data_IF_905703340776
#
_entry.id   IF_905703340776
#
_cell.length_a   1.000
_cell.length_b   1.000
_cell.length_c   1.000
_cell.angle_alpha   90.00
_cell.angle_beta   90.00
_cell.angle_gamma   90.00
#
_symmetry.space_group_name_H-M   'P 1'
#
loop_
_entity.id
_entity.type
_entity.pdbx_description
1 polymer ?
#
# COMPACT_ATOMS: atom_id res chain seq x y z
N UNK A 1 6.36 -21.18 19.78
CA UNK A 1 6.80 -19.99 19.07
C UNK A 1 5.33 -19.31 18.50
N UNK A 2 4.62 -18.16 18.86
CA UNK A 2 3.34 -17.87 18.53
C UNK A 2 3.99 -16.91 17.51
N UNK A 3 3.76 -16.91 16.26
CA UNK A 3 4.17 -15.83 14.92
C UNK A 3 3.33 -14.76 15.75
N UNK A 4 4.07 -13.55 15.52
CA UNK A 4 3.70 -12.54 16.03
C UNK A 4 2.56 -11.98 15.38
N UNK A 5 1.22 -11.97 15.48
CA UNK A 5 0.27 -11.65 14.13
C UNK A 5 0.34 -10.24 14.54
N UNK A 6 1.02 -9.98 13.35
CA UNK A 6 0.97 -8.07 12.55
C UNK A 6 -0.06 -7.67 12.63
N UNK A 7 -0.43 -6.84 13.41
CA UNK A 7 -2.15 -6.48 13.28
C UNK A 7 -2.47 -6.51 12.23
N UNK A 8 -3.63 -7.10 11.59
CA UNK A 8 -3.96 -6.62 10.41
C UNK A 8 -4.33 -5.17 9.80
N UNK A 9 -3.91 -4.83 8.59
CA UNK A 9 -4.25 -3.50 8.14
C UNK A 9 -5.59 -3.41 8.21
N UNK A 10 -6.38 -2.18 8.50
CA UNK A 10 -7.79 -2.23 8.60
C UNK A 10 -7.91 -2.48 7.24
N UNK A 11 -7.15 -1.83 6.13
CA UNK A 11 -7.70 -1.92 4.41
C UNK A 11 -7.74 -3.23 3.98
N UNK A 12 -6.65 -3.93 4.30
CA UNK A 12 -6.77 -5.45 4.51
C UNK A 12 -7.92 -6.16 4.43
N UNK A 13 -8.39 -6.13 5.92
CA UNK A 13 -9.36 -6.59 6.51
C UNK A 13 -11.09 -5.74 5.66
N UNK A 14 -10.75 -4.80 5.18
CA UNK A 14 -12.41 -4.44 4.51
C UNK A 14 -12.08 -5.20 2.97
N UNK A 15 -10.78 -4.94 2.93
CA UNK A 15 -10.51 -5.54 1.04
C UNK A 15 -10.81 -6.93 1.09
N UNK A 16 -11.03 -7.78 2.10
CA UNK A 16 -10.41 -9.09 2.52
C UNK A 16 -12.37 -9.68 2.43
N UNK A 17 -13.19 -8.64 3.12
CA UNK A 17 -14.27 -8.66 2.96
C UNK A 17 -15.18 -8.14 2.22
N UNK A 18 -14.79 -7.40 1.39
CA UNK A 18 -15.30 -7.21 -0.39
C UNK A 18 -15.45 -7.95 -0.84
N UNK A 19 -14.03 -9.07 -0.55
CA UNK A 19 -13.82 -9.72 -1.82
C UNK A 19 -14.86 -11.08 -1.62
N UNK A 20 -15.19 -11.49 -0.04
CA UNK A 20 -15.86 -12.45 0.41
C UNK A 20 -17.16 -12.05 0.51
N UNK A 21 -17.90 -11.00 0.26
CA UNK A 21 -18.92 -10.98 0.36
C UNK A 21 -19.95 -11.54 -1.28
N UNK A 22 -21.55 -12.24 -1.08
CA UNK A 22 -21.61 -13.21 -1.68
C UNK A 22 -22.53 -12.07 -2.95
N UNK A 23 -22.79 -10.95 -2.57
CA UNK A 23 -24.09 -9.84 -2.89
C UNK A 23 -22.70 -9.12 -3.86
N UNK A 24 -21.73 -8.87 -3.93
CA UNK A 24 -20.80 -7.81 -4.65
C UNK A 24 -20.09 -8.92 -6.00
N UNK A 25 -20.60 -7.86 -6.98
CA UNK A 25 -19.95 -8.64 -8.79
C UNK A 25 -18.51 -9.21 -8.60
N UNK A 26 -18.08 -9.62 -9.29
CA UNK A 26 -16.94 -9.85 -10.06
C UNK A 26 -15.85 -8.60 -10.32
N UNK A 27 -16.49 -7.54 -10.57
CA UNK A 27 -15.53 -6.88 -10.79
C UNK A 27 -15.25 -5.75 -9.57
N UNK A 28 -16.10 -5.81 -8.87
CA UNK A 28 -15.50 -5.53 -6.96
C UNK A 28 -14.71 -6.17 -6.37
N UNK A 29 -14.72 -7.57 -6.61
CA UNK A 29 -13.72 -8.33 -6.02
C UNK A 29 -12.64 -8.16 -6.65
N UNK A 30 -12.52 -8.10 -8.55
CA UNK A 30 -11.03 -7.52 -9.07
C UNK A 30 -10.85 -5.78 -8.03
N UNK A 31 -11.21 -5.20 -8.00
CA UNK A 31 -11.03 -4.02 -7.47
C UNK A 31 -10.69 -3.89 -5.93
N UNK A 32 -11.16 -5.04 -5.43
CA UNK A 32 -10.47 -4.79 -4.04
C UNK A 32 -9.26 -5.63 -3.73
N UNK A 33 -8.92 -6.72 -4.95
CA UNK A 33 -7.66 -7.29 -4.94
C UNK A 33 -6.90 -6.50 -5.31
N UNK A 34 -7.07 -5.40 -6.25
CA UNK A 34 -6.17 -4.36 -6.36
C UNK A 34 -5.56 -3.19 -5.46
N UNK A 35 -6.63 -2.81 -4.84
CA UNK A 35 -6.93 -2.42 -3.42
C UNK A 35 -5.57 -3.24 -2.33
N UNK A 36 -5.60 -4.53 -2.61
CA UNK A 36 -4.68 -5.07 -1.50
C UNK A 36 -2.97 -5.23 -2.29
N UNK A 37 -3.22 -5.21 -3.42
CA UNK A 37 -1.94 -4.75 -3.86
C UNK A 37 -0.98 -3.19 -3.36
N UNK A 38 -2.32 -2.45 -3.70
CA UNK A 38 -1.90 -1.19 -3.59
C UNK A 38 -1.63 -0.95 -2.28
N UNK A 39 -2.33 -1.57 -1.21
CA UNK A 39 -1.96 -1.21 0.18
C UNK A 39 -0.29 -1.87 0.67
N UNK A 40 0.16 -3.11 0.18
CA UNK A 40 1.00 -3.95 0.40
C UNK A 40 2.25 -3.21 -0.15
N UNK A 41 1.90 -2.29 -1.60
CA UNK A 41 2.98 -1.56 -2.21
C UNK A 41 3.27 -0.08 -1.25
N UNK A 42 2.39 0.45 -0.71
CA UNK A 42 2.50 1.73 -0.13
C UNK A 42 3.13 1.50 0.82
N UNK A 43 2.66 0.31 2.03
CA UNK A 43 3.22 -0.31 3.14
C UNK A 43 4.71 -0.62 2.67
N UNK A 44 5.36 -1.12 1.60
CA UNK A 44 6.50 -1.34 1.42
C UNK A 44 7.27 -0.11 0.93
N UNK A 45 7.00 0.72 0.39
CA UNK A 45 7.24 1.90 0.11
C UNK A 45 7.86 3.01 1.59
N UNK A 46 6.80 2.53 2.15
CA UNK A 46 6.98 3.91 3.18
C UNK A 46 8.24 3.21 4.58
N UNK A 47 8.21 1.89 4.42
CA UNK A 47 9.70 1.39 5.31
C UNK A 47 10.71 1.25 4.42
N UNK A 48 10.76 1.67 2.70
CA UNK A 48 11.90 0.90 2.29
C UNK A 48 12.61 2.46 1.45
N UNK A 49 11.53 2.99 1.28
CA UNK A 49 11.78 4.52 0.28
C UNK A 49 11.27 5.89 1.27
N UNK A 50 10.12 5.62 1.61
CA UNK A 50 9.63 7.14 2.62
C UNK A 50 10.53 7.80 3.67
N UNK A 51 11.02 6.87 4.48
CA UNK A 51 11.90 7.12 5.63
C UNK A 51 13.28 7.95 5.18
N UNK A 52 13.63 7.96 4.00
CA UNK A 52 15.25 8.46 3.53
C UNK A 52 14.85 9.45 2.79
N UNK A 53 13.91 9.10 1.53
CA UNK A 53 13.77 10.37 0.20
C UNK A 53 12.68 11.35 0.80
N UNK A 54 12.15 11.54 1.86
CA UNK A 54 11.27 12.47 2.58
C UNK A 54 11.80 13.12 3.87
N UNK A 55 11.85 14.59 4.67
CA UNK A 55 12.11 14.78 5.64
C UNK A 55 10.52 14.46 6.39
N UNK A 56 10.73 14.22 7.72
CA UNK A 56 9.48 13.71 8.71
C UNK A 56 7.83 14.42 8.41
N UNK A 57 8.39 15.72 7.93
CA UNK A 57 6.82 16.60 7.86
C UNK A 57 5.88 15.92 6.76
N UNK A 58 6.95 15.86 5.28
CA UNK A 58 6.19 15.49 4.02
C UNK A 58 6.31 13.99 4.18
N UNK A 59 6.79 13.16 4.79
CA UNK A 59 6.73 11.68 5.27
C UNK A 59 5.01 11.52 6.00
N UNK A 60 5.20 12.64 7.35
CA UNK A 60 3.57 12.67 7.73
C UNK A 60 2.73 12.73 6.73
N UNK A 61 2.68 13.99 6.34
CA UNK A 61 1.57 14.50 5.28
C UNK A 61 0.99 13.07 4.58
N UNK A 62 2.11 12.50 3.90
CA UNK A 62 1.88 10.87 2.83
C UNK A 62 0.88 10.44 3.81
N UNK A 63 1.51 10.07 4.87
CA UNK A 63 0.95 8.64 5.50
C UNK A 63 -0.61 8.95 6.57
N UNK A 64 -0.62 10.38 6.31
CA UNK A 64 -1.76 10.93 6.75
C UNK A 64 -2.84 10.74 5.73
N UNK A 65 -2.32 11.34 4.41
CA UNK A 65 -3.19 10.92 2.84
C UNK A 65 -3.93 9.50 2.67
N UNK A 66 -2.47 8.64 3.02
CA UNK A 66 -3.00 7.27 3.08
C UNK A 66 -4.27 7.01 4.16
N UNK A 67 -3.73 7.29 5.09
CA UNK A 67 -4.67 6.91 5.95
C UNK A 67 -6.24 7.63 5.85
N UNK A 68 -6.32 8.94 5.45
CA UNK A 68 -7.46 9.23 5.30
C UNK A 68 -8.29 8.58 3.71
N UNK A 69 -7.92 7.76 3.45
CA UNK A 69 -8.21 6.34 1.91
C UNK A 69 -8.35 5.20 3.15
N UNK A 70 -7.88 4.85 4.15
CA UNK A 70 -8.03 3.83 4.77
C UNK A 70 -9.35 4.30 5.34
N UNK A 71 -10.00 5.22 5.94
CA UNK A 71 -10.91 5.72 6.74
C UNK A 71 -12.16 6.13 5.59
N UNK A 72 -12.04 6.46 3.98
CA UNK A 72 -12.79 6.21 3.29
C UNK A 72 -13.26 4.94 2.81
N UNK A 73 -12.25 4.39 2.70
CA UNK A 73 -12.69 2.84 2.42
C UNK A 73 -13.56 1.53 3.99
N UNK A 74 -13.34 1.86 5.06
CA UNK A 74 -14.14 1.96 5.72
C UNK A 74 -15.42 2.48 5.92
N UNK A 75 -15.69 3.72 5.91
CA UNK A 75 -16.69 4.39 5.84
C UNK A 75 -17.74 3.74 4.82
N UNK A 76 -17.05 3.89 3.31
CA UNK A 76 -17.55 2.77 2.24
C UNK A 76 -18.29 1.63 2.62
N UNK A 77 -17.56 0.98 3.27
CA UNK A 77 -17.62 -0.40 3.70
C UNK A 77 -19.03 -0.62 4.70
N UNK A 78 -18.53 0.07 5.40
CA UNK A 78 -20.20 0.54 6.71
C UNK A 78 -21.69 0.91 5.83
N UNK A 79 -21.53 2.11 4.95
CA UNK A 79 -22.37 2.64 4.31
C UNK A 79 -22.95 1.49 3.63
N UNK A 80 -21.94 0.20 3.11
CA UNK A 80 -22.61 -0.69 1.83
C UNK A 80 -23.72 -1.58 2.79
N UNK A 81 -22.70 -2.05 3.47
CA UNK A 81 -23.17 -3.13 4.68
C UNK A 81 -24.59 -2.75 5.49
N UNK A 82 -24.86 -0.94 6.08
CA UNK A 82 -25.96 -0.57 6.28
C UNK A 82 -27.15 -0.10 5.11
N UNK A 83 -26.87 -0.74 4.03
CA UNK A 83 -27.82 -0.61 2.84
C UNK A 83 -27.99 0.92 2.42
N UNK A 84 -27.20 2.03 3.07
CA UNK A 84 -27.13 3.30 2.50
C UNK A 84 -26.77 3.47 0.96
N UNK A 85 -25.46 2.43 0.92
CA UNK A 85 -25.16 2.92 -0.75
C UNK A 85 -25.75 1.59 -1.22
N UNK A 86 -26.28 1.07 -2.44
CA UNK A 86 -26.34 -0.10 -3.61
C UNK A 86 -24.65 -0.06 -4.12
N UNK A 87 -24.46 -1.63 -4.92
CA UNK A 87 -23.25 -2.06 -5.40
C UNK A 87 -23.35 -1.00 -6.34
N UNK A 88 -23.69 -0.61 -6.82
CA UNK A 88 -23.30 0.51 -8.45
C UNK A 88 -22.43 1.53 -7.28
N UNK A 89 -23.11 2.51 -6.61
CA UNK A 89 -22.06 3.48 -5.94
C UNK A 89 -21.10 3.11 -4.84
N UNK A 90 -21.30 1.49 -4.55
CA UNK A 90 -20.19 0.88 -4.32
C UNK A 90 -18.95 0.56 -4.88
N UNK A 91 -18.95 -0.01 -6.11
CA UNK A 91 -17.85 -0.04 -7.31
C UNK A 91 -17.14 1.06 -7.58
N UNK A 92 -18.43 2.11 -7.95
CA UNK A 92 -17.75 3.67 -8.50
C UNK A 92 -16.97 4.26 -7.20
N UNK A 93 -17.16 4.49 -6.35
CA UNK A 93 -16.21 4.57 -5.02
C UNK A 93 -15.30 4.23 -4.61
N UNK A 94 -15.47 2.74 -4.47
CA UNK A 94 -14.03 1.72 -4.09
C UNK A 94 -13.22 2.13 -5.56
N UNK A 95 -13.64 2.32 -6.91
CA UNK A 95 -12.96 2.56 -7.81
C UNK A 95 -11.88 3.39 -7.85
N UNK A 96 -12.64 4.70 -7.26
CA UNK A 96 -11.86 5.72 -7.00
C UNK A 96 -11.13 5.91 -4.99
N UNK A 97 -11.10 5.15 -5.03
CA UNK A 97 -10.20 5.24 -3.24
C UNK A 97 -9.39 3.92 -3.92
N UNK A 98 -9.51 2.64 -4.55
CA UNK A 98 -8.30 2.03 -5.16
C UNK A 98 -6.98 2.93 -6.33
N UNK A 99 -7.64 3.78 -7.08
CA UNK A 99 -7.09 4.38 -7.63
C UNK A 99 -6.36 5.43 -7.25
N UNK A 100 -6.75 5.97 -6.23
CA UNK A 100 -5.91 6.85 -5.27
C UNK A 100 -4.70 6.27 -4.47
N UNK A 101 -4.97 5.20 -3.76
CA UNK A 101 -4.02 4.31 -3.26
C UNK A 101 -3.33 3.48 -4.27
N UNK A 102 -3.51 3.30 -5.74
CA UNK A 102 -1.90 3.30 -6.87
C UNK A 102 -1.17 4.20 -7.04
N UNK A 103 -2.04 5.50 -7.31
CA UNK A 103 -1.11 6.54 -7.36
C UNK A 103 -0.61 7.10 -6.03
N UNK A 104 -0.61 6.43 -5.07
CA UNK A 104 -0.43 7.40 -4.16
C UNK A 104 1.02 7.06 -3.58
N UNK A 105 1.78 6.36 -4.36
CA UNK A 105 3.36 5.72 -4.40
C UNK A 105 3.46 6.33 -5.89
N UNK A 106 4.81 7.45 -5.36
CA UNK A 106 5.25 7.99 -6.75
C UNK A 106 5.89 6.81 -7.39
N UNK A 107 5.42 6.65 -8.89
CA UNK A 107 6.37 5.52 -9.62
C UNK A 107 8.06 6.06 -9.15
N UNK A 108 8.95 5.42 -9.27
CA UNK A 108 10.13 5.32 -9.20
C UNK A 108 10.27 5.34 -10.94
N UNK A 109 11.08 6.61 -11.39
CA UNK A 109 11.48 6.30 -12.81
C UNK A 109 12.87 6.14 -12.00
N UNK A 110 13.45 5.20 -12.55
CA UNK A 110 15.38 5.38 -13.16
C UNK A 110 15.32 4.01 -11.82
N UNK A 111 16.63 3.66 -12.80
CA UNK A 111 17.02 2.26 -12.21
C UNK A 111 17.66 2.34 -10.80
N UNK A 112 17.58 0.75 -9.80
CA UNK A 112 18.09 0.50 -9.26
C UNK A 112 19.68 0.30 -9.22
N UNK A 113 20.14 1.41 -8.93
CA UNK A 113 21.73 1.40 -8.82
C UNK A 113 22.23 0.13 -7.82
N UNK A 114 23.34 -1.04 -8.57
CA UNK A 114 23.31 -2.01 -7.77
C UNK A 114 24.64 -1.50 -6.64
N UNK A 115 23.50 -1.54 -5.59
CA UNK A 115 24.54 -1.32 -4.37
C UNK A 115 25.69 -2.77 -4.22
N UNK A 116 25.56 -3.68 -5.23
CA UNK A 116 27.07 -4.39 -5.51
C UNK A 116 28.01 -4.17 -5.59
N UNK A 117 28.47 -2.21 -5.60
CA UNK A 117 29.56 -1.94 -6.35
C UNK A 117 30.57 -1.26 -4.81
N UNK A 118 29.75 -1.57 -3.85
CA UNK A 118 30.46 -0.65 -2.85
C UNK A 118 31.45 -1.52 -1.52
N UNK A 119 31.70 -2.61 -1.74
CA UNK A 119 32.54 -3.97 -1.25
C UNK A 119 33.88 -4.20 -1.84
N UNK A 120 33.95 -3.49 -3.15
CA UNK A 120 35.50 -3.62 -4.13
C UNK A 120 36.33 -2.78 -4.20
N UNK A 121 36.69 -2.40 -2.82
CA UNK A 121 37.98 -0.86 -2.91
C UNK A 121 38.29 -1.19 -1.60
N UNK A 122 38.95 -2.41 -1.23
CA UNK A 122 39.75 -2.60 0.29
C UNK A 122 40.53 -3.98 0.33
N UNK A 123 41.87 -3.97 -0.26
CA UNK A 123 42.48 -4.85 -0.61
C UNK A 123 43.75 -3.32 -1.15
N UNK A 124 44.51 -3.63 -0.21
CA UNK A 124 46.27 -2.40 -0.52
C UNK A 124 46.90 -3.71 -1.62
N UNK A 125 48.03 -2.89 -2.11
CA UNK A 125 49.10 -3.48 -2.76
C UNK A 125 50.02 -3.99 -1.82
N UNK A 126 50.31 -4.93 -0.95
CA UNK A 126 51.05 -5.52 -0.37
C UNK A 126 52.12 -6.21 -1.37
N UNK A 127 53.12 -6.09 -2.16
CA UNK A 127 53.94 -6.36 -2.73
C UNK A 127 55.32 -6.43 -2.20
N UNK A 128 56.28 -7.81 -1.57
CA UNK A 128 57.53 -7.53 -1.03
C UNK A 128 58.42 -6.98 -1.90
N UNK A 129 59.59 -6.71 -1.44
CA UNK A 129 60.95 -5.80 -2.00
C UNK A 129 61.77 -6.26 -0.72
#
# INVERSE_FOLDING_TARGET
MAEKAVRNSVSLAVFLAVAADPGVPIGVVELAGRGITADAAASRWGFEVGKSSLDGFALADKLIDLGEREDQLVGLWHEYGAGEVGVVALESRLAEIVTAMETWVPLQEGPVEDFSGRLRRGLGPGTDG
#
